data_IF_262509679466
#
_entry.id   IF_262509679466
#
_cell.length_a   1.000
_cell.length_b   1.000
_cell.length_c   1.000
_cell.angle_alpha   90.00
_cell.angle_beta   90.00
_cell.angle_gamma   90.00
#
_symmetry.space_group_name_H-M   'P 1'
#
loop_
_entity.id
_entity.type
_entity.pdbx_description
1 polymer ?
#
# COMPACT_ATOMS: atom_id res chain seq x y z
N UNK A 1 12.45 19.95 22.18
CA UNK A 1 10.64 18.78 22.18
C UNK A 1 9.94 18.69 21.28
N UNK A 2 10.23 18.05 20.26
CA UNK A 2 9.48 17.77 18.97
C UNK A 2 9.20 16.15 18.81
N UNK A 3 9.14 15.05 19.55
CA UNK A 3 9.61 13.54 19.11
C UNK A 3 8.36 12.96 19.80
N UNK A 4 6.93 13.86 20.47
CA UNK A 4 6.53 12.81 20.72
C UNK A 4 4.63 12.41 19.82
N UNK A 5 5.06 12.61 18.46
CA UNK A 5 3.45 12.76 17.77
C UNK A 5 3.53 11.64 16.73
N UNK A 6 4.74 10.49 16.70
CA UNK A 6 4.67 9.47 16.13
C UNK A 6 4.23 7.88 17.18
N UNK A 7 2.94 8.40 16.81
CA UNK A 7 2.37 7.41 17.35
C UNK A 7 2.18 5.91 16.01
N UNK A 8 3.29 4.79 16.52
CA UNK A 8 2.80 3.91 15.60
C UNK A 8 1.96 2.89 16.21
N UNK A 9 1.73 2.91 14.79
CA UNK A 9 0.41 2.00 14.34
C UNK A 9 1.27 0.88 13.87
N UNK A 10 0.97 -0.60 14.96
CA UNK A 10 1.26 -1.96 14.33
C UNK A 10 0.44 -2.72 13.25
N UNK A 11 0.50 -2.72 12.11
CA UNK A 11 -0.46 -3.55 11.45
C UNK A 11 0.14 -4.79 11.30
N UNK A 12 -0.88 -5.55 11.67
CA UNK A 12 -1.41 -7.21 11.53
C UNK A 12 -1.91 -7.15 10.27
N UNK A 13 -1.01 -7.24 9.52
CA UNK A 13 -1.34 -7.37 7.91
C UNK A 13 -2.91 -8.77 8.07
N UNK A 14 -3.12 -9.61 8.56
CA UNK A 14 -4.25 -10.30 8.62
C UNK A 14 -5.47 -9.53 9.21
N UNK A 15 -5.20 -8.35 9.70
CA UNK A 15 -6.68 -7.86 10.82
C UNK A 15 -7.54 -7.18 10.03
N UNK A 16 -6.95 -6.03 8.74
CA UNK A 16 -7.50 -5.13 8.21
C UNK A 16 -7.93 -5.34 6.49
N UNK A 17 -7.33 -6.80 6.27
CA UNK A 17 -7.78 -6.74 4.66
C UNK A 17 -9.13 -7.73 4.94
N UNK A 18 -10.38 -7.63 5.64
CA UNK A 18 -11.77 -7.99 5.25
C UNK A 18 -11.73 -8.20 3.51
N UNK A 19 -11.04 -9.13 3.24
CA UNK A 19 -11.32 -9.64 1.44
C UNK A 19 -12.20 -11.17 1.98
N UNK A 20 -13.39 -10.63 1.83
CA UNK A 20 -14.30 -11.97 1.58
C UNK A 20 -13.47 -13.03 1.36
N UNK A 21 -13.13 -13.61 2.08
CA UNK A 21 -12.94 -15.54 1.48
C UNK A 21 -13.51 -15.74 -0.01
N UNK A 22 -15.01 -15.53 -0.32
CA UNK A 22 -15.91 -15.88 -1.15
C UNK A 22 -15.71 -15.24 -2.39
N UNK A 23 -14.57 -14.75 -2.85
CA UNK A 23 -15.12 -13.63 -3.81
C UNK A 23 -13.80 -14.90 -5.20
N UNK A 24 -15.38 -14.86 -5.97
CA UNK A 24 -14.84 -15.49 -7.34
C UNK A 24 -14.06 -14.40 -8.30
N UNK A 25 -12.88 -14.85 -8.86
CA UNK A 25 -12.53 -13.62 -10.27
C UNK A 25 -12.58 -14.17 -11.40
N UNK A 26 -12.81 -13.38 -12.46
CA UNK A 26 -12.05 -13.89 -13.72
C UNK A 26 -10.60 -13.89 -14.11
N UNK A 27 -10.08 -14.79 -14.75
CA UNK A 27 -8.90 -14.48 -15.30
C UNK A 27 -9.22 -13.25 -16.34
N UNK A 28 -8.30 -12.19 -16.88
CA UNK A 28 -8.49 -11.52 -17.59
C UNK A 28 -7.86 -12.08 -19.38
N UNK A 29 -6.88 -12.77 -19.14
CA UNK A 29 -6.19 -13.44 -19.70
C UNK A 29 -6.32 -14.93 -20.49
N UNK A 30 -6.68 -15.89 -19.53
CA UNK A 30 -7.49 -17.27 -19.67
C UNK A 30 -9.10 -17.04 -19.52
N UNK A 31 -9.80 -16.22 -19.21
CA UNK A 31 -10.97 -16.49 -18.73
C UNK A 31 -11.95 -17.49 -17.90
N UNK A 32 -10.90 -18.02 -17.13
CA UNK A 32 -10.95 -18.91 -15.98
C UNK A 32 -11.31 -18.43 -14.32
N UNK A 33 -12.34 -19.24 -13.76
CA UNK A 33 -13.18 -18.34 -12.88
C UNK A 33 -11.71 -18.52 -12.01
N UNK A 34 -11.65 -18.08 -10.48
CA UNK A 34 -10.03 -18.45 -10.37
C UNK A 34 -11.23 -17.91 -8.30
N UNK A 35 -11.22 -18.68 -7.29
CA UNK A 35 -11.29 -18.09 -5.90
C UNK A 35 -10.06 -17.30 -5.53
N UNK A 36 -10.38 -16.13 -4.79
CA UNK A 36 -9.76 -15.45 -4.63
C UNK A 36 -8.14 -15.91 -3.47
N UNK A 37 -8.91 -16.79 -2.65
CA UNK A 37 -8.17 -17.52 -1.71
C UNK A 37 -6.73 -18.77 -1.97
N UNK A 38 -7.10 -18.94 -3.73
CA UNK A 38 -6.03 -19.95 -4.04
C UNK A 38 -5.07 -18.96 -5.01
N UNK A 39 -4.93 -17.76 -5.05
CA UNK A 39 -4.41 -17.09 -5.41
C UNK A 39 -2.99 -17.20 -4.60
N UNK A 40 -1.83 -17.27 -5.12
CA UNK A 40 -0.15 -17.03 -3.97
C UNK A 40 -0.12 -16.49 -3.82
N UNK A 41 1.03 -15.79 -2.79
CA UNK A 41 1.02 -14.26 -2.56
C UNK A 41 1.96 -13.30 -3.62
N UNK A 42 1.86 -13.96 -4.81
CA UNK A 42 2.52 -13.29 -5.64
C UNK A 42 0.92 -12.82 -6.85
N UNK A 43 0.07 -12.91 -6.65
CA UNK A 43 -1.49 -13.08 -7.21
C UNK A 43 -0.82 -13.74 -8.63
N UNK A 44 -0.76 -14.26 -9.07
CA UNK A 44 -0.43 -15.08 -10.33
C UNK A 44 -1.93 -16.28 -10.39
N UNK A 45 -2.00 -16.56 -11.48
CA UNK A 45 -3.59 -17.21 -12.25
C UNK A 45 -2.39 -18.53 -11.86
N UNK A 46 -2.93 -19.48 -11.67
CA UNK A 46 -2.55 -20.94 -11.58
C UNK A 46 -2.42 -21.09 -12.52
N UNK A 47 -3.44 -21.33 -13.55
CA UNK A 47 -4.07 -21.96 -14.80
C UNK A 47 -2.84 -21.22 -16.34
N UNK A 48 -2.81 -19.73 -16.44
CA UNK A 48 -1.84 -19.02 -17.44
C UNK A 48 -0.59 -18.49 -16.97
N UNK A 49 -0.32 -18.28 -15.46
CA UNK A 49 0.55 -17.56 -15.12
C UNK A 49 0.20 -15.88 -14.92
N UNK A 50 -0.74 -15.40 -15.82
CA UNK A 50 -0.89 -14.15 -15.57
C UNK A 50 -1.35 -13.37 -14.34
N UNK A 51 -0.70 -12.08 -14.11
CA UNK A 51 -0.73 -11.35 -13.17
C UNK A 51 -2.06 -10.55 -12.53
N UNK A 52 -2.56 -10.93 -11.71
CA UNK A 52 -3.52 -9.52 -11.01
C UNK A 52 -2.86 -8.47 -10.29
N UNK A 53 -3.16 -7.32 -10.22
CA UNK A 53 -3.47 -5.97 -9.73
C UNK A 53 -3.11 -6.62 -7.72
N UNK A 54 -2.04 -5.63 -7.20
CA UNK A 54 -1.75 -5.76 -6.23
C UNK A 54 -1.79 -4.31 -5.41
N UNK A 55 -2.61 -4.16 -4.24
CA UNK A 55 -2.73 -3.23 -3.38
C UNK A 55 -1.27 -3.23 -2.72
N UNK A 56 -1.07 -1.87 -2.32
CA UNK A 56 0.29 -1.57 -1.69
C UNK A 56 0.61 -2.87 -0.87
N UNK A 57 -0.25 -2.66 0.35
CA UNK A 57 -0.18 -3.76 1.61
C UNK A 57 0.35 -5.39 1.07
N UNK A 58 -0.21 -5.70 0.19
CA UNK A 58 -0.67 -7.12 -0.63
C UNK A 58 1.05 -6.87 -0.95
N UNK A 59 1.75 -6.23 -1.40
CA UNK A 59 2.76 -6.27 -2.31
C UNK A 59 3.88 -5.86 -1.09
N UNK A 60 3.59 -5.16 -0.42
CA UNK A 60 4.15 -5.66 1.75
C UNK A 60 4.37 -6.70 2.02
N UNK A 61 3.80 -7.01 2.20
CA UNK A 61 3.21 -8.67 2.29
C UNK A 61 4.32 -9.38 1.38
N UNK A 62 3.79 -9.61 0.51
CA UNK A 62 4.53 -10.21 -0.28
C UNK A 62 5.70 -10.65 -0.76
N UNK A 63 7.00 -9.58 -0.20
CA UNK A 63 8.08 -9.42 -0.14
C UNK A 63 8.76 -8.91 1.60
N UNK A 64 8.20 -8.51 2.73
CA UNK A 64 9.00 -8.47 3.95
C UNK A 64 8.37 -9.58 4.47
N UNK A 65 9.11 -9.60 5.65
CA UNK A 65 8.95 -10.88 7.40
C UNK A 65 7.73 -10.89 7.41
N UNK A 66 7.17 -12.17 7.88
CA UNK A 66 5.86 -11.87 8.24
C UNK A 66 5.57 -10.81 10.13
N UNK A 67 4.83 -10.42 9.81
CA UNK A 67 4.52 -9.20 10.89
C UNK A 67 5.70 -8.13 11.08
N UNK A 68 6.06 -7.82 10.25
CA UNK A 68 7.60 -7.25 10.56
C UNK A 68 7.44 -5.44 10.26
N UNK A 69 6.71 -5.16 8.93
CA UNK A 69 6.15 -4.02 8.80
C UNK A 69 5.11 -3.11 9.71
N UNK A 70 5.56 -1.98 10.17
CA UNK A 70 5.27 -0.98 10.67
C UNK A 70 5.25 0.18 9.56
N UNK A 71 4.03 0.79 9.51
CA UNK A 71 3.75 1.84 9.04
C UNK A 71 4.20 3.32 9.43
N UNK A 72 4.90 4.57 8.57
CA UNK A 72 4.82 5.20 8.64
C UNK A 72 4.46 6.36 8.13
N UNK A 73 4.30 7.59 9.25
CA UNK A 73 4.07 8.57 7.83
C UNK A 73 2.25 8.41 7.83
N UNK A 74 1.46 9.43 8.10
CA UNK A 74 0.05 9.42 7.28
C UNK A 74 0.11 10.52 7.05
N UNK A 75 -0.46 10.05 5.49
CA UNK A 75 -0.45 11.30 4.45
C UNK A 75 -1.20 12.33 5.19
N UNK A 76 -0.91 13.78 4.84
CA UNK A 76 -1.61 14.78 4.84
C UNK A 76 -2.84 14.87 3.89
N UNK A 77 -3.39 15.20 4.29
CA UNK A 77 -5.35 15.64 2.98
C UNK A 77 -4.46 16.02 1.78
N UNK A 78 -4.79 15.46 0.76
CA UNK A 78 -4.31 16.58 -0.39
C UNK A 78 -5.18 17.28 -0.41
N UNK A 79 -5.06 18.64 -1.09
CA UNK A 79 -5.62 19.46 -1.24
C UNK A 79 -6.00 19.92 -3.31
N UNK A 80 -7.26 20.46 -2.98
CA UNK A 80 -7.88 20.51 -4.21
C UNK A 80 -7.45 22.04 -4.72
N UNK A 81 -6.28 22.33 -5.09
CA UNK A 81 -5.84 23.80 -5.46
C UNK A 81 -6.47 24.46 -6.63
N UNK A 82 -6.92 23.50 -7.32
CA UNK A 82 -7.39 23.83 -8.68
C UNK A 82 -9.10 23.98 -8.96
N UNK A 83 -9.58 23.61 -7.62
CA UNK A 83 -11.10 23.31 -7.86
C UNK A 83 -12.04 22.11 -8.40
N UNK A 84 -10.90 21.37 -8.98
CA UNK A 84 -11.30 20.15 -9.88
C UNK A 84 -12.61 19.86 -9.22
N UNK A 85 -14.13 20.04 -10.22
CA UNK A 85 -14.61 19.02 -9.78
C UNK A 85 -15.17 17.71 -9.42
N UNK A 86 -15.42 16.76 -8.47
CA UNK A 86 -15.85 16.05 -7.92
C UNK A 86 -14.67 15.61 -7.40
N UNK A 87 -13.39 15.63 -7.79
CA UNK A 87 -12.32 15.18 -7.08
C UNK A 87 -12.15 15.39 -5.57
N UNK A 88 -12.55 15.93 -4.77
CA UNK A 88 -12.27 15.57 -3.27
C UNK A 88 -13.52 14.56 -3.00
N UNK A 89 -14.72 14.60 -3.53
CA UNK A 89 -15.59 13.72 -3.42
C UNK A 89 -14.96 11.95 -3.59
N UNK A 90 -14.74 11.97 -4.95
CA UNK A 90 -13.71 11.01 -5.75
C UNK A 90 -12.69 10.17 -4.29
N UNK A 91 -11.27 11.64 -4.14
CA UNK A 91 -11.05 10.73 -2.89
C UNK A 91 -11.32 10.59 -1.54
N UNK A 92 -12.10 10.96 -1.25
CA UNK A 92 -13.05 10.42 0.36
C UNK A 92 -13.69 9.35 -0.03
N UNK A 93 -14.14 8.58 -1.13
CA UNK A 93 -14.95 7.69 -1.81
C UNK A 93 -13.55 6.26 -1.40
N UNK A 94 -12.93 6.70 -2.08
CA UNK A 94 -11.19 5.47 -2.24
C UNK A 94 -11.04 5.37 -0.64
N UNK A 95 -10.44 6.63 -0.01
CA UNK A 95 -9.74 6.20 1.43
C UNK A 95 -11.09 5.47 1.82
N UNK A 96 -12.53 5.61 2.23
CA UNK A 96 -13.25 4.55 2.56
C UNK A 96 -13.46 3.23 2.12
N UNK A 97 -13.45 3.26 0.68
CA UNK A 97 -13.30 2.16 0.32
C UNK A 97 -12.32 1.07 0.45
N UNK A 98 -11.18 1.74 0.00
CA UNK A 98 -9.19 1.37 0.17
C UNK A 98 -8.84 0.63 1.63
N UNK A 99 -9.56 1.90 2.53
CA UNK A 99 -8.67 2.17 3.66
C UNK A 99 -7.19 2.66 4.04
N UNK A 100 -6.94 3.30 2.61
CA UNK A 100 -5.96 4.22 2.69
C UNK A 100 -6.02 5.52 3.01
N UNK A 101 -5.01 6.36 3.28
CA UNK A 101 -5.70 7.98 2.98
C UNK A 101 -4.81 8.63 1.78
N UNK A 102 -3.80 7.85 1.24
CA UNK A 102 -3.13 8.32 -0.34
C UNK A 102 -2.65 7.01 -1.03
N UNK A 103 -2.62 7.42 -2.34
CA UNK A 103 -1.65 6.10 -3.22
C UNK A 103 -0.55 5.55 -2.81
N UNK A 104 -0.29 5.77 -1.51
CA UNK A 104 1.06 5.26 -1.40
C UNK A 104 1.25 5.01 0.32
N UNK A 105 1.50 3.35 0.22
CA UNK A 105 2.12 3.06 1.66
C UNK A 105 3.60 2.90 2.20
N UNK A 106 3.74 3.67 3.52
CA UNK A 106 5.01 3.68 3.45
C UNK A 106 5.79 3.05 4.85
N UNK A 107 6.90 2.78 5.36
CA UNK A 107 6.96 1.87 6.68
C UNK A 107 8.46 1.27 6.53
N UNK A 108 8.91 0.90 7.70
CA UNK A 108 9.87 0.01 7.90
C UNK A 108 9.68 -1.38 7.86
N UNK A 109 10.36 -2.43 7.07
CA UNK A 109 9.65 -3.76 7.75
C UNK A 109 11.10 -4.39 8.20
N UNK A 110 11.64 -5.83 7.69
CA UNK A 110 12.24 -6.40 7.65
C UNK A 110 12.08 -7.61 6.23
N UNK A 111 13.01 -7.85 5.28
CA UNK A 111 13.55 -8.29 4.53
C UNK A 111 14.94 -9.16 4.75
N UNK A 112 14.51 -10.94 5.21
CA UNK A 112 15.99 -11.38 5.26
C UNK A 112 16.17 -10.94 6.62
N UNK A 113 15.98 -10.58 7.57
CA UNK A 113 15.75 -10.44 9.21
C UNK A 113 16.34 -8.76 9.08
N UNK A 114 16.94 -7.80 7.47
CA UNK A 114 17.57 -6.86 7.43
C UNK A 114 16.65 -5.91 7.60
N UNK A 115 16.22 -4.71 8.60
CA UNK A 115 15.49 -3.84 8.20
C UNK A 115 15.87 -2.68 6.87
N UNK A 116 14.57 -1.97 6.08
CA UNK A 116 14.61 -1.34 4.84
C UNK A 116 13.37 -0.35 5.34
N UNK A 117 13.26 0.92 4.94
CA UNK A 117 12.32 1.43 4.47
C UNK A 117 11.81 1.17 3.09
N UNK A 118 10.05 0.96 3.57
CA UNK A 118 9.44 0.52 2.04
C UNK A 118 8.39 1.47 1.91
N UNK A 119 8.74 1.44 0.67
CA UNK A 119 7.84 2.96 0.20
C UNK A 119 6.54 1.68 -0.86
N UNK A 120 5.73 1.73 -1.36
CA UNK A 120 5.29 1.14 -2.08
C UNK A 120 3.26 1.90 -2.52
N UNK A 121 3.43 2.01 -4.29
CA UNK A 121 2.05 2.65 -4.55
C UNK A 121 1.14 1.50 -4.74
N UNK A 122 -0.04 2.29 -4.52
CA UNK A 122 -0.82 1.51 -5.03
C UNK A 122 -2.18 2.49 -6.23
N UNK A 123 -2.07 1.31 -7.08
CA UNK A 123 -3.02 1.66 -8.28
C UNK A 123 -4.79 2.21 -8.26
N UNK A 124 -4.92 1.53 -7.42
CA UNK A 124 -6.45 1.35 -6.83
C UNK A 124 -6.81 2.65 -6.22
N UNK A 125 -6.10 3.48 -5.81
CA UNK A 125 -6.33 4.91 -5.11
C UNK A 125 -5.66 6.01 -6.62
N UNK A 126 -6.56 6.53 -7.27
CA UNK A 126 -6.53 7.51 -8.45
C UNK A 126 -5.36 7.34 -9.09
N UNK A 127 -5.58 5.82 -9.44
CA UNK A 127 -4.38 5.00 -10.42
C UNK A 127 -3.49 5.09 -10.26
N UNK A 128 -2.76 5.65 -8.16
CA UNK A 128 -1.28 5.88 -8.06
C UNK A 128 -0.72 7.25 -8.80
N UNK A 129 -1.91 8.45 -8.61
CA UNK A 129 -1.50 9.74 -9.24
C UNK A 129 -0.69 10.24 -7.98
N UNK A 130 0.24 10.93 -8.41
CA UNK A 130 1.46 11.41 -7.50
C UNK A 130 1.21 12.71 -7.60
N UNK A 131 0.60 13.31 -6.37
CA UNK A 131 0.50 14.48 -5.60
C UNK A 131 1.28 15.09 -4.88
N UNK A 132 0.82 16.18 -4.11
CA UNK A 132 1.73 16.89 -3.45
C UNK A 132 1.99 15.98 -1.71
N UNK A 133 0.63 15.06 -1.76
CA UNK A 133 0.84 14.50 -0.37
C UNK A 133 1.27 13.38 -0.35
N UNK A 134 1.41 12.46 -1.88
CA UNK A 134 2.40 11.46 -2.10
C UNK A 134 3.80 11.72 -2.11
N UNK A 135 3.93 12.77 -2.53
CA UNK A 135 5.69 13.56 -3.14
C UNK A 135 6.35 13.64 -1.48
N UNK A 136 5.66 13.91 -0.24
CA UNK A 136 5.75 14.73 1.21
C UNK A 136 5.87 13.61 1.37
N UNK A 137 4.97 11.83 1.44
CA UNK A 137 5.47 10.51 1.75
C UNK A 137 6.82 10.47 1.61
N UNK A 138 6.86 10.34 0.67
CA UNK A 138 7.85 9.69 -0.34
C UNK A 138 9.16 10.29 0.35
N UNK A 139 9.27 11.56 0.00
CA UNK A 139 10.10 12.40 0.91
C UNK A 139 10.63 12.13 2.09
N UNK A 140 9.62 12.31 3.05
CA UNK A 140 9.82 12.18 4.36
C UNK A 140 10.48 10.17 4.58
N UNK A 141 9.94 9.55 3.67
CA UNK A 141 10.65 8.14 3.57
C UNK A 141 11.84 8.28 3.35
N UNK A 142 12.24 8.96 2.98
CA UNK A 142 14.03 9.15 2.32
C UNK A 142 14.89 9.55 3.16
N UNK A 143 13.80 10.44 3.87
CA UNK A 143 14.79 11.02 5.04
C UNK A 143 14.57 9.94 6.45
N UNK A 144 13.77 9.48 6.38
CA UNK A 144 13.87 8.70 7.58
C UNK A 144 15.02 6.91 7.07
N UNK A 145 15.11 6.68 5.91
CA UNK A 145 16.42 6.10 5.70
C UNK A 145 17.57 6.67 5.87
N UNK A 146 17.72 7.66 5.07
CA UNK A 146 18.97 8.68 5.58
C UNK A 146 19.21 8.53 7.03
N UNK A 147 18.36 9.23 8.13
CA UNK A 147 18.50 9.24 9.31
C UNK A 147 18.91 8.19 10.16
N UNK A 148 18.01 6.97 9.53
CA UNK A 148 18.65 5.70 10.33
C UNK A 148 19.54 4.83 9.24
N UNK A 149 20.31 5.21 8.02
CA UNK A 149 21.23 4.74 7.62
C UNK A 149 20.79 3.43 7.71
N UNK A 150 19.77 2.92 7.16
CA UNK A 150 19.13 1.39 6.16
C UNK A 150 18.54 1.94 4.91
N UNK A 151 18.69 0.99 4.02
CA UNK A 151 17.94 0.79 2.41
C UNK A 151 16.53 1.75 2.43
N UNK A 152 16.59 2.17 1.29
CA UNK A 152 15.10 2.10 0.91
C UNK A 152 14.59 1.55 -0.22
N UNK A 153 13.68 1.24 -0.86
CA UNK A 153 13.04 0.26 -2.07
C UNK A 153 11.70 1.05 -1.93
N UNK A 154 11.37 1.57 -2.88
CA UNK A 154 9.98 2.28 -3.65
C UNK A 154 9.84 1.43 -4.90
#
# INVERSE_FOLDING_TARGET
MILDHFKRKKYDAKKNIKIKPDGIIKCPACEKMIFKGELNKYRVCNYCGNYFKMSALERIDSIADNGTFVEYFKARKSKNPLNFPGYDQKQEELKKNLGIDEAVISGICKIDDRRVVIVAMDTHFMMGSMGVALGEKVTKSIELSMKKKIPIII
#
